data_IF_721614964917
#
_entry.id   IF_721614964917
#
_cell.length_a   1.000
_cell.length_b   1.000
_cell.length_c   1.000
_cell.angle_alpha   90.00
_cell.angle_beta   90.00
_cell.angle_gamma   90.00
#
_symmetry.space_group_name_H-M   'P 1'
#
loop_
_entity.id
_entity.type
_entity.pdbx_description
1 polymer ?
#
# COMPACT_ATOMS: atom_id res chain seq x y z
N UNK A 1 -88.45 -31.28 -32.73
CA UNK A 1 -88.04 -32.06 -32.17
C UNK A 1 -86.47 -32.00 -32.07
N UNK A 2 -85.87 -32.47 -31.39
CA UNK A 2 -84.26 -31.67 -30.69
C UNK A 2 -84.23 -30.97 -29.96
N UNK A 3 -83.85 -30.86 -28.71
CA UNK A 3 -83.02 -31.54 -27.35
C UNK A 3 -81.98 -30.72 -26.78
N UNK A 4 -82.27 -30.70 -26.05
CA UNK A 4 -81.35 -29.85 -25.33
C UNK A 4 -80.23 -30.70 -24.39
N UNK A 5 -78.99 -30.27 -24.48
CA UNK A 5 -77.72 -30.99 -24.56
C UNK A 5 -76.78 -29.77 -23.19
N UNK A 6 -77.21 -29.97 -21.65
CA UNK A 6 -76.43 -29.41 -20.81
C UNK A 6 -74.63 -29.96 -20.85
N UNK A 7 -73.85 -29.11 -20.95
CA UNK A 7 -72.94 -29.14 -21.07
C UNK A 7 -72.05 -28.58 -19.41
N UNK A 8 -71.77 -29.86 -18.26
CA UNK A 8 -71.23 -29.21 -17.41
C UNK A 8 -69.41 -28.76 -17.34
N UNK A 9 -69.51 -28.01 -17.00
CA UNK A 9 -68.03 -27.58 -16.82
C UNK A 9 -66.69 -28.52 -15.89
N UNK A 10 -66.26 -28.92 -16.43
CA UNK A 10 -65.32 -29.68 -15.83
C UNK A 10 -64.18 -28.93 -15.15
N UNK A 11 -64.90 -29.79 -13.36
CA UNK A 11 -63.92 -29.12 -12.53
C UNK A 11 -62.39 -30.36 -12.67
N UNK A 12 -61.28 -29.62 -13.29
CA UNK A 12 -59.97 -29.81 -13.38
C UNK A 12 -58.83 -28.93 -13.71
N UNK A 13 -59.18 -28.04 -12.65
CA UNK A 13 -58.06 -26.95 -12.71
C UNK A 13 -57.94 -26.70 -11.19
N UNK A 14 -57.82 -27.44 -10.45
CA UNK A 14 -57.18 -26.62 -8.87
C UNK A 14 -56.13 -27.67 -8.51
N UNK A 15 -56.10 -28.58 -9.34
CA UNK A 15 -54.38 -29.71 -8.75
C UNK A 15 -53.55 -29.54 -9.00
N UNK A 16 -53.55 -28.15 -10.45
CA UNK A 16 -52.08 -28.30 -11.37
C UNK A 16 -51.41 -27.08 -10.69
N UNK A 17 -52.53 -26.08 -10.11
CA UNK A 17 -51.83 -25.19 -9.20
C UNK A 17 -51.36 -24.80 -7.96
N UNK A 18 -51.17 -26.65 -7.43
CA UNK A 18 -50.67 -25.96 -5.62
C UNK A 18 -49.53 -27.09 -6.75
N UNK A 19 -49.14 -27.73 -7.47
CA UNK A 19 -47.85 -28.49 -7.54
C UNK A 19 -46.83 -27.33 -8.27
N UNK A 20 -47.46 -25.83 -8.69
CA UNK A 20 -46.38 -24.75 -9.47
C UNK A 20 -46.02 -24.02 -8.12
N UNK A 21 -46.83 -24.14 -6.30
CA UNK A 21 -46.41 -23.76 -5.41
C UNK A 21 -45.31 -24.33 -4.84
N UNK A 22 -45.26 -25.50 -4.98
CA UNK A 22 -43.96 -25.82 -3.62
C UNK A 22 -42.32 -26.31 -4.97
N UNK A 23 -42.24 -25.52 -6.31
CA UNK A 23 -41.26 -25.60 -6.81
C UNK A 23 -40.55 -24.04 -6.44
N UNK A 24 -39.54 -23.86 -6.10
CA UNK A 24 -38.29 -23.04 -5.83
C UNK A 24 -38.27 -22.75 -4.30
N UNK A 25 -38.53 -23.65 -3.14
CA UNK A 25 -37.72 -23.87 -1.68
C UNK A 25 -36.48 -24.06 -1.93
N UNK A 26 -35.42 -23.50 -2.60
CA UNK A 26 -34.30 -24.17 -2.74
C UNK A 26 -33.54 -23.41 -1.74
N UNK A 27 -33.37 -24.46 -0.59
CA UNK A 27 -32.64 -24.33 0.46
C UNK A 27 -31.66 -23.09 0.41
N UNK A 28 -31.90 -21.45 0.44
CA UNK A 28 -30.13 -20.86 0.38
C UNK A 28 -29.28 -21.30 1.30
N UNK A 29 -28.26 -21.72 0.73
CA UNK A 29 -27.11 -22.06 1.47
C UNK A 29 -26.24 -21.30 1.90
N UNK A 30 -26.54 -21.12 3.44
CA UNK A 30 -25.82 -19.82 4.32
C UNK A 30 -25.07 -20.70 5.06
N UNK A 31 -23.34 -20.14 5.18
CA UNK A 31 -22.49 -20.57 6.07
C UNK A 31 -21.11 -19.71 6.27
N UNK A 32 -20.68 -19.80 6.79
CA UNK A 32 -18.79 -18.87 7.11
C UNK A 32 -17.80 -20.64 7.01
N UNK A 33 -16.80 -20.58 6.51
CA UNK A 33 -16.06 -21.43 6.39
C UNK A 33 -15.22 -21.45 7.65
N UNK A 34 -15.13 -22.20 8.31
CA UNK A 34 -14.71 -22.80 9.82
C UNK A 34 -13.26 -23.98 10.05
N UNK A 35 -12.75 -23.65 11.16
CA UNK A 35 -12.09 -24.93 11.32
C UNK A 35 -12.96 -26.03 11.78
N UNK A 36 -13.04 -27.39 11.37
CA UNK A 36 -13.92 -28.54 11.74
C UNK A 36 -13.40 -28.81 13.50
N UNK A 37 -14.68 -29.02 14.13
CA UNK A 37 -14.59 -28.93 15.59
C UNK A 37 -14.09 -27.66 16.38
N UNK A 38 -14.57 -26.20 15.69
CA UNK A 38 -13.99 -25.39 16.40
C UNK A 38 -14.97 -24.95 17.02
N UNK A 39 -14.92 -24.02 18.33
CA UNK A 39 -15.81 -23.77 19.15
C UNK A 39 -16.65 -22.45 18.27
N UNK A 40 -16.24 -21.85 17.33
CA UNK A 40 -16.52 -20.64 16.24
C UNK A 40 -18.18 -21.49 15.29
N UNK A 41 -17.80 -22.94 15.55
CA UNK A 41 -18.48 -23.05 14.19
C UNK A 41 -20.31 -22.83 14.68
N UNK A 42 -20.91 -22.88 15.48
CA UNK A 42 -22.13 -22.64 15.80
C UNK A 42 -22.27 -21.05 15.66
N UNK A 43 -21.48 -20.27 15.38
CA UNK A 43 -21.32 -18.63 15.11
C UNK A 43 -21.70 -18.49 13.62
N UNK A 44 -20.38 -19.50 13.07
CA UNK A 44 -20.43 -19.34 11.76
C UNK A 44 -21.44 -20.51 10.89
N UNK A 45 -21.52 -21.60 10.59
CA UNK A 45 -21.71 -22.54 10.41
C UNK A 45 -23.48 -22.59 10.60
N UNK A 46 -24.57 -21.85 10.20
CA UNK A 46 -25.73 -21.70 9.92
C UNK A 46 -26.45 -22.97 9.21
N UNK A 47 -26.09 -23.25 7.98
CA UNK A 47 -26.45 -24.31 7.66
C UNK A 47 -25.28 -25.08 6.05
N UNK A 48 -24.67 -24.13 5.72
CA UNK A 48 -22.94 -24.75 4.91
C UNK A 48 -22.56 -24.42 5.81
N UNK A 49 -21.34 -25.04 5.68
CA UNK A 49 -19.57 -25.16 6.30
C UNK A 49 -18.61 -24.42 5.03
N UNK A 50 -19.38 -23.98 4.14
CA UNK A 50 -18.22 -23.31 2.71
C UNK A 50 -18.85 -21.64 2.75
N UNK A 51 -18.07 -20.86 3.10
CA UNK A 51 -18.28 -19.33 2.80
C UNK A 51 -19.38 -19.17 1.75
N UNK A 52 -20.03 -18.57 1.71
CA UNK A 52 -21.50 -18.19 0.68
C UNK A 52 -21.43 -16.73 1.32
N UNK A 53 -21.75 -16.42 -0.87
CA UNK A 53 -21.96 -14.74 -1.05
C UNK A 53 -23.29 -14.17 0.03
N UNK A 54 -24.54 -14.67 0.29
CA UNK A 54 -25.59 -14.45 1.19
C UNK A 54 -24.98 -13.68 2.70
N UNK A 55 -24.42 -13.89 3.02
CA UNK A 55 -23.41 -13.77 4.10
C UNK A 55 -23.03 -12.39 3.97
N UNK A 56 -22.35 -11.82 2.91
CA UNK A 56 -21.62 -10.48 2.59
C UNK A 56 -21.87 -9.97 2.70
N UNK A 57 -21.96 -8.55 3.42
CA UNK A 57 -22.20 -7.15 2.99
C UNK A 57 -20.78 -6.78 2.62
N UNK A 58 -20.89 -5.49 1.87
CA UNK A 58 -20.11 -4.66 1.14
C UNK A 58 -20.15 -3.37 1.71
N UNK A 59 -20.72 -2.74 2.09
CA UNK A 59 -21.15 -1.32 2.90
C UNK A 59 -20.69 -1.34 4.24
N UNK A 60 -20.18 -0.52 4.67
CA UNK A 60 -19.77 -0.42 6.44
C UNK A 60 -21.18 -0.39 7.39
N UNK A 61 -22.31 0.25 6.73
CA UNK A 61 -23.65 0.13 7.44
C UNK A 61 -24.10 -0.79 8.08
N UNK A 62 -24.08 -1.52 6.59
CA UNK A 62 -24.44 -2.45 6.48
C UNK A 62 -24.09 -4.08 7.42
N UNK A 63 -22.65 -4.20 7.95
CA UNK A 63 -22.05 -4.61 8.78
C UNK A 63 -22.92 -4.47 10.82
N UNK A 64 -23.34 -3.41 11.04
CA UNK A 64 -24.06 -3.58 12.14
C UNK A 64 -25.83 -3.04 11.81
N UNK A 65 -26.26 -2.93 10.19
CA UNK A 65 -27.66 -2.91 10.19
C UNK A 65 -28.15 -3.86 10.23
N UNK A 66 -27.63 -5.16 9.24
CA UNK A 66 -28.16 -5.96 8.74
C UNK A 66 -27.99 -7.32 9.36
N UNK A 67 -28.66 -8.09 9.37
CA UNK A 67 -28.48 -9.54 9.43
C UNK A 67 -26.85 -10.27 9.02
N UNK A 68 -27.30 -10.88 7.94
CA UNK A 68 -26.11 -11.10 6.96
C UNK A 68 -24.49 -10.41 7.25
N UNK A 69 -24.48 -8.88 7.84
CA UNK A 69 -23.35 -7.83 7.94
C UNK A 69 -22.74 -8.53 9.71
N UNK A 70 -24.00 -8.51 10.48
CA UNK A 70 -23.46 -8.96 12.00
C UNK A 70 -23.33 -10.50 12.37
N UNK A 71 -23.86 -11.17 11.65
CA UNK A 71 -23.15 -12.70 11.25
C UNK A 71 -22.34 -12.87 10.84
N UNK A 72 -21.90 -11.84 9.51
CA UNK A 72 -20.22 -12.03 9.31
C UNK A 72 -19.28 -11.35 10.36
N UNK A 73 -19.45 -10.07 11.16
CA UNK A 73 -18.66 -9.61 12.05
C UNK A 73 -18.33 -10.65 13.29
N UNK A 74 -19.73 -11.10 13.71
CA UNK A 74 -19.65 -11.71 14.85
C UNK A 74 -18.81 -13.59 14.52
N UNK A 75 -18.99 -13.83 13.36
CA UNK A 75 -17.69 -15.25 12.95
C UNK A 75 -16.49 -14.46 13.08
N UNK A 76 -16.25 -13.58 12.33
CA UNK A 76 -15.02 -13.86 12.05
C UNK A 76 -14.00 -13.17 13.51
N UNK A 77 -15.08 -12.45 14.06
CA UNK A 77 -14.52 -11.83 15.30
C UNK A 77 -14.47 -12.96 16.52
N UNK A 78 -15.05 -14.02 16.12
CA UNK A 78 -15.15 -15.37 17.21
C UNK A 78 -13.57 -16.19 16.29
N UNK A 79 -13.56 -16.48 15.35
CA UNK A 79 -12.15 -17.01 14.30
C UNK A 79 -11.22 -16.30 14.63
N UNK A 80 -10.61 -15.21 15.00
CA UNK A 80 -10.02 -14.12 15.07
C UNK A 80 -9.71 -14.19 16.67
N UNK A 81 -10.44 -14.13 17.41
CA UNK A 81 -9.94 -14.30 18.45
C UNK A 81 -9.60 -15.41 19.53
N UNK A 82 -9.91 -16.94 18.80
CA UNK A 82 -10.00 -18.34 18.86
C UNK A 82 -8.48 -18.84 18.49
N UNK A 83 -7.84 -19.16 19.43
CA UNK A 83 -6.64 -19.63 19.15
C UNK A 83 -6.85 -21.47 18.96
N UNK A 84 -7.79 -21.60 18.38
CA UNK A 84 -8.32 -23.12 18.09
C UNK A 84 -7.33 -23.47 16.85
N UNK A 85 -6.77 -24.45 17.08
CA UNK A 85 -6.60 -25.24 15.64
C UNK A 85 -6.42 -27.21 15.43
N UNK A 86 -6.64 -27.26 14.37
CA UNK A 86 -6.62 -28.47 14.22
C UNK A 86 -5.68 -29.17 13.63
N UNK A 87 -4.55 -30.06 14.22
CA UNK A 87 -3.02 -30.14 13.75
C UNK A 87 -3.44 -31.52 12.70
N UNK A 88 -4.55 -31.93 12.37
CA UNK A 88 -4.80 -32.84 11.82
C UNK A 88 -4.55 -32.57 10.52
N UNK A 89 -5.55 -31.26 10.27
CA UNK A 89 -5.82 -30.93 8.74
C UNK A 89 -4.77 -29.38 8.54
N UNK A 90 -3.87 -29.09 9.81
CA UNK A 90 -2.97 -27.86 9.73
C UNK A 90 -4.39 -26.41 9.36
N UNK A 91 -5.39 -26.37 10.04
CA UNK A 91 -6.80 -25.65 9.62
C UNK A 91 -6.65 -24.71 10.97
N UNK A 92 -6.54 -23.54 10.98
CA UNK A 92 -6.56 -22.84 12.34
C UNK A 92 -7.97 -21.22 12.08
N UNK A 93 -8.74 -21.46 13.18
CA UNK A 93 -9.66 -20.70 13.15
C UNK A 93 -9.16 -19.10 12.38
N UNK A 94 -7.93 -18.81 12.89
CA UNK A 94 -7.48 -17.65 12.57
C UNK A 94 -7.19 -17.27 10.94
N UNK A 95 -7.07 -18.86 10.43
CA UNK A 95 -6.33 -18.92 8.85
C UNK A 95 -8.16 -18.70 8.10
N UNK A 96 -8.84 -18.87 8.77
CA UNK A 96 -10.64 -19.19 8.04
C UNK A 96 -11.32 -17.73 8.37
N UNK A 97 -10.93 -16.94 9.36
CA UNK A 97 -11.20 -15.88 9.99
C UNK A 97 -10.72 -15.06 8.58
N UNK A 98 -9.39 -14.98 7.86
CA UNK A 98 -8.63 -13.92 7.45
C UNK A 98 -9.00 -14.75 6.11
N UNK A 99 -9.19 -16.04 5.82
CA UNK A 99 -9.93 -16.71 4.24
C UNK A 99 -11.22 -15.87 4.17
N UNK A 100 -11.97 -15.56 5.15
CA UNK A 100 -13.78 -14.59 4.88
C UNK A 100 -13.38 -13.55 4.76
N UNK A 101 -12.48 -12.97 5.74
CA UNK A 101 -12.22 -11.56 5.11
C UNK A 101 -11.75 -11.20 3.81
N UNK A 102 -10.75 -12.22 3.20
CA UNK A 102 -10.45 -12.08 2.16
C UNK A 102 -11.35 -12.70 0.82
N UNK A 103 -12.55 -13.48 0.94
CA UNK A 103 -13.50 -14.22 0.53
C UNK A 103 -14.39 -12.69 0.16
N UNK A 104 -14.51 -11.72 1.35
CA UNK A 104 -15.64 -10.64 0.86
C UNK A 104 -15.26 -9.67 0.45
N UNK A 105 -13.81 -9.41 0.81
CA UNK A 105 -12.94 -8.44 -0.21
C UNK A 105 -13.24 -8.80 -1.83
N UNK A 106 -12.48 -9.81 -2.26
CA UNK A 106 -13.05 -10.20 -3.32
C UNK A 106 -14.31 -10.37 -4.00
N UNK A 107 -15.43 -10.84 -3.49
CA UNK A 107 -16.36 -10.74 -3.79
C UNK A 107 -17.59 -9.50 -4.14
N UNK A 108 -16.98 -8.26 -2.95
CA UNK A 108 -17.01 -6.86 -2.82
C UNK A 108 -16.59 -6.30 -4.14
N UNK A 109 -15.51 -6.18 -4.12
CA UNK A 109 -14.24 -5.51 -4.76
C UNK A 109 -14.62 -6.04 -6.63
N UNK A 110 -14.28 -7.24 -6.70
CA UNK A 110 -14.51 -8.02 -7.94
C UNK A 110 -15.44 -8.94 -8.65
N UNK A 111 -16.29 -8.92 -7.27
CA UNK A 111 -17.16 -9.78 -8.03
C UNK A 111 -17.13 -11.55 -8.29
N UNK A 112 -15.95 -11.91 -7.37
CA UNK A 112 -15.28 -13.03 -7.27
C UNK A 112 -15.55 -13.68 -5.82
N UNK A 113 -16.19 -14.81 -5.93
CA UNK A 113 -16.22 -15.84 -6.97
C UNK A 113 -17.85 -16.03 -7.04
N UNK A 114 -18.43 -14.78 -6.32
CA UNK A 114 -20.35 -14.46 -6.58
C UNK A 114 -19.77 -12.84 -6.31
N UNK A 115 -21.19 -12.05 -7.06
CA UNK A 115 -21.03 -11.05 -7.12
C UNK A 115 -21.93 -10.71 -5.81
N UNK A 116 -21.71 -9.81 -5.04
CA UNK A 116 -22.66 -9.69 -3.52
C UNK A 116 -23.30 -8.35 -3.65
N UNK A 117 -22.90 -7.40 -3.95
CA UNK A 117 -23.40 -5.95 -4.34
C UNK A 117 -23.17 -5.11 -5.65
N UNK A 118 -23.72 -4.79 -6.11
CA UNK A 118 -23.63 -4.10 -7.44
C UNK A 118 -23.18 -2.55 -7.22
N UNK A 119 -22.22 -2.25 -6.43
CA UNK A 119 -21.38 -1.04 -5.93
C UNK A 119 -20.80 -0.24 -6.88
N UNK A 120 -21.06 0.87 -7.11
CA UNK A 120 -19.71 1.47 -8.14
C UNK A 120 -18.76 2.64 -7.33
N UNK A 121 -17.83 1.93 -7.00
CA UNK A 121 -16.89 2.02 -6.35
C UNK A 121 -16.01 2.87 -7.36
N UNK A 122 -15.10 3.89 -6.91
CA UNK A 122 -13.82 4.20 -7.78
C UNK A 122 -12.78 3.42 -7.73
N UNK A 123 -12.88 2.76 -6.18
CA UNK A 123 -11.69 2.28 -6.43
C UNK A 123 -11.57 1.02 -6.91
N UNK A 124 -12.25 0.39 -7.46
CA UNK A 124 -12.03 -1.06 -8.24
C UNK A 124 -11.30 -1.17 -8.85
N UNK A 125 -10.51 0.02 -9.90
CA UNK A 125 -9.54 0.36 -10.69
C UNK A 125 -8.22 0.26 -9.90
N UNK A 126 -8.24 0.80 -8.82
CA UNK A 126 -6.71 0.57 -8.13
C UNK A 126 -6.37 -0.35 -7.95
N UNK A 127 -7.31 -0.98 -7.60
CA UNK A 127 -7.35 -2.49 -6.67
C UNK A 127 -7.16 -3.47 -7.62
N UNK A 128 -7.66 -3.46 -8.36
CA UNK A 128 -7.27 -4.12 -10.27
C UNK A 128 -6.15 -5.07 -9.85
N UNK A 129 -5.05 -4.46 -9.88
CA UNK A 129 -3.77 -5.63 -10.09
C UNK A 129 -3.74 -6.58 -8.92
N UNK A 130 -4.41 -6.58 -7.90
CA UNK A 130 -4.44 -7.37 -6.61
C UNK A 130 -5.29 -8.46 -6.86
N UNK A 131 -6.22 -8.80 -7.66
CA UNK A 131 -6.90 -9.54 -7.82
C UNK A 131 -6.33 -11.03 -8.41
N UNK A 132 -5.44 -11.35 -8.89
CA UNK A 132 -4.64 -12.51 -9.15
C UNK A 132 -4.03 -13.25 -7.88
N UNK A 133 -3.89 -12.29 -6.64
CA UNK A 133 -3.31 -13.07 -5.45
C UNK A 133 -4.67 -13.42 -4.89
N UNK A 134 -5.68 -12.36 -4.49
CA UNK A 134 -6.92 -12.29 -3.98
C UNK A 134 -7.93 -13.30 -4.05
N UNK A 135 -7.74 -13.84 -5.67
CA UNK A 135 -8.98 -14.52 -6.25
C UNK A 135 -8.19 -16.33 -5.91
N UNK A 136 -6.91 -16.07 -5.94
CA UNK A 136 -6.26 -17.31 -5.68
C UNK A 136 -6.82 -18.57 -4.78
N UNK A 137 -7.43 -19.77 -5.52
CA UNK A 137 -7.51 -20.70 -5.02
C UNK A 137 -8.91 -20.71 -4.01
N UNK A 138 -9.77 -19.28 -4.50
CA UNK A 138 -10.42 -18.57 -3.26
C UNK A 138 -11.66 -19.67 -3.55
N UNK A 139 -11.81 -21.00 -4.13
CA UNK A 139 -13.24 -21.92 -4.36
C UNK A 139 -12.43 -23.19 -4.08
N UNK A 140 -11.44 -23.27 -3.78
CA UNK A 140 -10.98 -24.66 -3.36
C UNK A 140 -9.76 -24.34 -2.33
N UNK A 141 -10.30 -23.67 -0.99
CA UNK A 141 -9.43 -23.58 0.46
C UNK A 141 -8.91 -25.08 0.75
N UNK A 142 -7.72 -24.78 1.39
CA UNK A 142 -7.35 -26.17 2.37
C UNK A 142 -6.40 -25.39 3.22
N UNK A 143 -6.15 -26.69 3.91
CA UNK A 143 -4.85 -26.06 5.18
C UNK A 143 -3.96 -25.52 4.57
N UNK A 144 -3.48 -26.12 3.35
CA UNK A 144 -1.68 -25.59 2.81
C UNK A 144 -1.96 -24.34 2.14
N UNK A 145 -2.81 -24.27 1.50
CA UNK A 145 -3.04 -22.71 0.87
C UNK A 145 -3.60 -21.47 1.23
N UNK A 146 -3.95 -21.14 2.46
CA UNK A 146 -4.02 -20.17 3.43
C UNK A 146 -3.12 -19.11 2.33
N UNK A 147 -1.83 -18.95 2.79
CA UNK A 147 -0.54 -18.16 2.66
C UNK A 147 0.08 -18.19 1.00
N UNK A 148 -0.40 -18.89 0.09
CA UNK A 148 0.53 -19.52 -0.95
C UNK A 148 0.73 -18.04 -2.29
N UNK A 149 -0.51 -17.26 -2.01
CA UNK A 149 -0.54 -15.94 -2.82
C UNK A 149 0.17 -14.80 -2.02
N UNK A 150 0.55 -15.08 -0.45
CA UNK A 150 0.72 -13.54 -0.03
C UNK A 150 2.48 -13.05 -0.91
N UNK A 151 3.14 -14.25 -1.70
CA UNK A 151 4.21 -14.01 -2.19
C UNK A 151 4.52 -13.43 -3.32
N UNK A 152 2.99 -13.22 -3.71
CA UNK A 152 2.64 -12.75 -5.62
C UNK A 152 3.64 -11.86 -5.85
N UNK A 153 3.47 -11.54 -6.72
CA UNK A 153 3.98 -9.63 -7.08
C UNK A 153 3.07 -8.80 -7.74
N UNK A 154 1.42 -9.51 -7.63
CA UNK A 154 0.55 -8.86 -7.32
C UNK A 154 0.12 -8.30 -6.35
N UNK A 155 0.28 -9.00 -4.96
CA UNK A 155 0.43 -8.78 -4.04
C UNK A 155 1.12 -8.18 -2.75
N UNK A 156 1.98 -7.13 -3.65
CA UNK A 156 2.72 -6.52 -3.45
C UNK A 156 2.39 -4.97 -2.40
N UNK A 157 3.34 -4.85 -1.21
CA UNK A 157 2.83 -3.72 -0.43
C UNK A 157 2.55 -2.65 -0.88
N UNK A 158 2.93 -1.92 -2.38
CA UNK A 158 3.09 -0.84 -2.80
C UNK A 158 1.61 -0.31 -3.52
N UNK A 159 1.17 -1.83 -3.64
CA UNK A 159 -0.24 -2.41 -4.58
C UNK A 159 -1.20 -2.25 -3.77
N UNK A 160 -1.00 -2.33 -2.53
CA UNK A 160 -2.25 -2.97 -1.11
C UNK A 160 -2.28 -1.37 -0.65
N UNK A 161 -1.16 -0.59 -0.24
CA UNK A 161 -0.91 0.85 0.03
C UNK A 161 -2.07 2.08 -0.88
N UNK A 162 -1.65 1.65 -2.27
CA UNK A 162 -2.77 2.20 -3.55
C UNK A 162 -4.05 2.13 -2.88
N UNK A 163 -4.46 0.64 -3.00
CA UNK A 163 -6.06 0.11 -2.80
C UNK A 163 -6.64 0.73 -1.13
N UNK A 164 -5.95 0.46 -0.35
CA UNK A 164 -6.56 1.17 1.21
C UNK A 164 -6.24 2.35 0.96
N UNK A 165 -5.52 3.09 0.04
CA UNK A 165 -5.89 4.71 0.33
C UNK A 165 -6.69 4.84 -0.26
N UNK A 166 -7.37 4.40 -1.42
CA UNK A 166 -8.49 5.04 -1.99
C UNK A 166 -9.92 4.35 -1.05
N UNK A 167 -9.87 3.35 -0.62
CA UNK A 167 -11.19 3.00 0.04
C UNK A 167 -11.03 3.79 1.38
N UNK A 168 -9.96 3.98 1.71
CA UNK A 168 -10.08 5.10 3.11
C UNK A 168 -10.52 6.62 2.92
N UNK A 169 -11.16 7.27 1.60
CA UNK A 169 -11.32 8.38 0.57
C UNK A 169 -12.83 8.22 0.98
N UNK A 170 -13.28 6.70 0.90
CA UNK A 170 -14.58 6.55 1.13
C UNK A 170 -15.26 6.99 2.44
N UNK A 171 -14.69 7.60 3.36
CA UNK A 171 -15.48 7.11 4.88
C UNK A 171 -16.44 8.43 4.79
N UNK A 172 -16.26 9.04 4.17
CA UNK A 172 -17.12 10.61 3.75
C UNK A 172 -18.55 10.89 3.16
N UNK A 173 -18.64 9.21 2.18
CA UNK A 173 -19.75 9.03 1.41
C UNK A 173 -20.50 8.51 2.11
N UNK A 174 -21.97 8.19 1.18
CA UNK A 174 -23.10 7.66 1.94
C UNK A 174 -22.65 6.40 2.01
N UNK A 175 -21.84 5.45 0.40
CA UNK A 175 -21.69 4.22 0.39
C UNK A 175 -20.49 4.16 1.18
N UNK A 176 -19.95 4.00 1.92
CA UNK A 176 -18.78 3.98 2.91
C UNK A 176 -18.49 2.71 2.50
N UNK A 177 -17.22 2.16 2.68
CA UNK A 177 -16.57 0.96 2.37
C UNK A 177 -14.66 1.05 2.83
N UNK A 178 -14.73 1.36 4.58
CA UNK A 178 -13.63 1.63 4.52
C UNK A 178 -13.06 -0.07 5.50
N UNK A 179 -14.52 -0.60 5.42
CA UNK A 179 -13.53 -2.02 6.15
C UNK A 179 -12.88 -2.42 5.14
N UNK A 180 -13.44 -2.96 3.82
CA UNK A 180 -12.34 -2.94 2.62
C UNK A 180 -11.14 -2.83 2.85
N UNK A 181 -10.52 -1.66 2.97
CA UNK A 181 -9.17 -1.18 3.48
C UNK A 181 -8.63 -1.97 4.67
N UNK A 182 -9.59 -2.04 5.56
CA UNK A 182 -9.01 -2.65 6.93
C UNK A 182 -8.92 -4.47 6.45
N UNK A 183 -9.55 -4.87 5.92
CA UNK A 183 -9.69 -6.55 5.52
C UNK A 183 -8.38 -6.62 4.72
N UNK A 184 -7.89 -5.69 3.82
CA UNK A 184 -6.81 -6.24 2.59
C UNK A 184 -5.29 -5.86 4.02
N UNK A 185 -5.41 -4.68 5.26
CA UNK A 185 -4.17 -4.41 6.06
C UNK A 185 -4.52 -5.87 6.90
N UNK A 186 -5.00 -6.41 7.57
CA UNK A 186 -5.44 -7.42 8.23
C UNK A 186 -4.88 -8.54 7.25
N UNK A 187 -5.09 -9.01 5.82
CA UNK A 187 -4.60 -10.12 5.53
C UNK A 187 -2.85 -9.43 5.12
N UNK A 188 -2.27 -7.95 4.63
CA UNK A 188 -1.27 -8.36 4.70
C UNK A 188 -0.66 -8.29 5.62
N UNK A 189 -1.14 -8.07 7.11
CA UNK A 189 -0.61 -7.75 8.27
C UNK A 189 -0.24 -9.49 8.42
N UNK A 190 -0.71 -10.28 8.43
CA UNK A 190 -0.61 -11.89 8.28
C UNK A 190 0.08 -12.49 7.23
N UNK A 191 0.45 -11.93 6.12
CA UNK A 191 1.80 -12.45 4.67
C UNK A 191 2.74 -12.01 5.76
N UNK A 192 3.00 -11.07 6.15
CA UNK A 192 4.31 -10.41 7.02
C UNK A 192 4.43 -11.22 8.10
N UNK A 193 3.56 -11.41 8.89
CA UNK A 193 3.45 -11.74 10.73
C UNK A 193 2.93 -12.87 10.78
N UNK A 194 3.22 -14.10 10.05
CA UNK A 194 2.32 -15.04 10.73
C UNK A 194 1.61 -15.62 11.94
N UNK A 195 0.85 -15.85 11.99
CA UNK A 195 -0.21 -16.11 13.15
C UNK A 195 -0.10 -17.05 13.40
N UNK A 196 1.28 -17.88 14.44
CA UNK A 196 1.11 -19.03 15.34
C UNK A 196 0.18 -19.93 15.25
N UNK A 197 -0.17 -21.58 14.54
CA UNK A 197 -1.18 -22.40 15.43
C UNK A 197 -1.33 -22.33 17.03
N UNK A 198 -2.20 -21.50 17.35
CA UNK A 198 -2.35 -21.80 19.26
C UNK A 198 -2.44 -20.63 19.60
N UNK A 199 -2.40 -19.22 19.17
CA UNK A 199 -2.04 -17.82 18.86
C UNK A 199 -3.51 -17.56 18.17
N UNK A 200 -4.15 -16.64 18.90
CA UNK A 200 -5.04 -15.09 18.23
C UNK A 200 -4.56 -14.53 17.31
N UNK A 201 -5.80 -13.76 16.46
CA UNK A 201 -4.90 -13.21 15.63
C UNK A 201 -4.51 -11.62 16.26
N UNK A 202 -3.35 -10.82 16.13
CA UNK A 202 -2.46 -9.71 16.59
C UNK A 202 -3.23 -8.33 16.71
N UNK A 203 -4.06 -8.47 15.74
CA UNK A 203 -5.21 -7.65 14.96
C UNK A 203 -6.44 -7.22 15.62
N UNK A 204 -6.70 -6.91 16.96
CA UNK A 204 -8.73 -7.31 17.78
C UNK A 204 -9.52 -6.36 16.29
N UNK A 205 -10.53 -7.56 16.28
CA UNK A 205 -11.34 -7.50 15.44
C UNK A 205 -12.02 -6.04 15.49
N UNK A 206 -12.48 -5.62 16.62
CA UNK A 206 -13.38 -4.58 16.51
C UNK A 206 -12.37 -3.12 16.05
N UNK A 207 -10.70 -3.68 15.46
CA UNK A 207 -10.20 -2.26 14.66
C UNK A 207 -10.20 -2.51 13.01
N UNK A 208 -10.43 -3.73 13.05
CA UNK A 208 -10.76 -4.34 11.82
C UNK A 208 -12.06 -3.80 11.23
N UNK A 209 -12.95 -4.00 12.02
CA UNK A 209 -14.81 -3.37 11.59
C UNK A 209 -14.53 -2.20 12.39
N UNK A 210 -13.87 -1.07 11.39
CA UNK A 210 -13.64 -0.42 12.27
C UNK A 210 -13.46 1.34 10.93
N UNK A 211 -14.48 2.09 11.00
CA UNK A 211 -14.56 3.45 10.14
C UNK A 211 -12.92 4.10 9.75
N UNK A 212 -12.28 3.52 10.89
CA UNK A 212 -10.62 4.03 10.92
C UNK A 212 -9.50 2.58 10.12
N UNK A 213 -9.19 3.69 9.27
CA UNK A 213 -8.14 2.75 8.51
C UNK A 213 -6.64 2.49 9.35
N UNK A 214 -6.58 0.94 9.28
CA UNK A 214 -5.79 0.32 9.89
C UNK A 214 -4.30 0.86 9.33
N UNK A 215 -3.45 0.87 10.59
CA UNK A 215 -1.85 1.72 10.11
C UNK A 215 -1.01 0.39 9.48
N UNK A 216 -0.18 1.05 8.77
CA UNK A 216 0.29 -0.04 7.79
C UNK A 216 1.51 -1.04 8.46
N UNK A 217 1.08 -2.59 8.66
CA UNK A 217 2.25 -3.44 9.59
C UNK A 217 3.45 -3.11 10.02
N UNK A 218 3.85 -2.55 8.90
CA UNK A 218 5.28 -2.13 8.89
C UNK A 218 5.74 -1.45 10.06
N UNK A 219 4.75 -0.81 10.90
CA UNK A 219 4.58 0.20 12.10
C UNK A 219 3.93 -0.31 13.07
N UNK A 220 3.73 -1.56 13.31
CA UNK A 220 2.99 -2.28 14.43
C UNK A 220 3.87 -2.71 15.20
N UNK A 221 4.72 -3.10 15.22
CA UNK A 221 6.26 -3.76 16.02
C UNK A 221 6.36 -2.89 17.50
N UNK A 222 5.37 -1.54 17.38
CA UNK A 222 5.72 -1.04 18.90
C UNK A 222 4.42 -0.46 20.16
N UNK A 223 3.55 -1.44 19.56
CA UNK A 223 2.64 -0.97 20.73
C UNK A 223 1.38 -2.76 20.72
N UNK A 224 1.91 -3.53 21.38
CA UNK A 224 1.13 -4.43 22.49
C UNK A 224 2.43 -5.24 22.11
N UNK A 225 2.85 -5.70 23.26
CA UNK A 225 3.80 -6.78 23.70
C UNK A 225 3.85 -6.54 24.93
N UNK A 226 3.07 -7.03 26.17
CA UNK A 226 3.22 -7.31 26.72
C UNK A 226 4.63 -8.27 27.57
N UNK A 227 4.68 -7.65 28.31
CA UNK A 227 6.30 -8.17 29.05
C UNK A 227 6.43 -9.63 29.21
N UNK A 228 7.20 -10.71 28.41
CA UNK A 228 7.50 -11.54 28.63
C UNK A 228 8.96 -11.33 28.60
N UNK A 229 9.72 -12.42 29.10
CA UNK A 229 10.88 -12.18 29.96
C UNK A 229 11.88 -13.12 28.68
N UNK A 230 12.38 -12.71 27.65
CA UNK A 230 13.17 -13.29 26.89
C UNK A 230 13.99 -12.42 25.86
N UNK A 231 13.64 -10.66 25.91
CA UNK A 231 14.38 -10.21 24.81
C UNK A 231 15.70 -9.52 24.71
N UNK A 232 16.07 -9.90 25.83
CA UNK A 232 17.29 -9.34 26.37
C UNK A 232 18.56 -9.63 25.58
N UNK A 233 18.85 -10.69 24.43
CA UNK A 233 19.78 -10.76 23.55
C UNK A 233 19.80 -10.51 22.27
N UNK A 234 18.88 -9.79 21.88
CA UNK A 234 18.44 -9.80 20.30
C UNK A 234 18.37 -7.86 20.19
N UNK A 235 17.84 -7.25 20.82
CA UNK A 235 17.63 -5.89 20.75
C UNK A 235 19.48 -5.46 21.35
N UNK A 236 19.90 -5.77 22.37
CA UNK A 236 21.43 -5.74 22.08
C UNK A 236 22.24 -5.84 20.58
N UNK A 237 22.42 -6.46 20.10
CA UNK A 237 22.73 -7.19 18.97
C UNK A 237 22.45 -5.80 17.58
N UNK A 238 21.35 -5.28 17.59
CA UNK A 238 21.24 -4.10 16.83
C UNK A 238 21.45 -3.15 17.01
N UNK A 239 21.73 -2.70 18.71
CA UNK A 239 22.07 -1.49 19.04
C UNK A 239 23.51 -1.10 18.90
N UNK A 240 24.48 -2.17 19.54
CA UNK A 240 25.78 -2.17 19.33
C UNK A 240 26.24 -1.86 18.13
N UNK A 241 26.02 -1.84 16.55
CA UNK A 241 26.56 -1.36 15.50
C UNK A 241 26.22 -0.30 15.16
N UNK A 242 24.87 0.44 15.57
CA UNK A 242 24.58 2.23 15.25
C UNK A 242 25.60 2.51 16.66
N UNK A 243 25.70 2.32 17.45
CA UNK A 243 26.54 3.17 18.76
C UNK A 243 27.74 3.35 18.28
N UNK A 244 28.60 1.63 17.43
CA UNK A 244 29.81 1.83 17.30
C UNK A 244 30.24 2.68 16.21
N UNK A 245 29.31 3.05 15.16
CA UNK A 245 29.44 3.28 14.15
C UNK A 245 29.52 4.69 14.44
N UNK A 246 28.81 5.38 15.12
CA UNK A 246 28.35 6.80 15.43
C UNK A 246 30.27 7.51 16.22
N UNK A 247 30.47 6.36 16.68
CA UNK A 247 31.63 6.49 17.68
C UNK A 247 33.09 6.68 16.96
N UNK A 248 32.87 5.22 15.98
CA UNK A 248 33.57 5.46 15.08
C UNK A 248 34.45 6.79 14.13
N UNK A 249 32.77 7.09 13.83
CA UNK A 249 32.84 8.90 12.66
C UNK A 249 33.37 9.98 13.67
N UNK A 250 33.04 9.72 14.96
CA UNK A 250 33.16 10.80 15.76
C UNK A 250 34.46 10.73 15.86
N UNK A 251 35.83 9.76 16.09
CA UNK A 251 36.83 9.66 16.49
C UNK A 251 37.39 10.12 15.30
N UNK A 252 36.66 9.58 13.97
CA UNK A 252 37.71 9.83 12.53
C UNK A 252 37.28 11.31 12.36
N UNK A 253 36.59 12.16 12.38
CA UNK A 253 36.43 13.76 12.75
C UNK A 253 37.23 14.39 13.13
N UNK A 254 37.08 14.22 14.47
CA UNK A 254 38.23 14.95 15.54
C UNK A 254 39.66 14.28 14.95
N UNK A 255 40.29 12.97 14.94
CA UNK A 255 41.27 13.02 14.42
C UNK A 255 41.91 13.59 12.97
N UNK A 256 41.15 13.74 12.45
CA UNK A 256 41.39 14.48 11.20
C UNK A 256 41.60 15.55 10.77
N UNK A 257 40.44 16.69 12.10
CA UNK A 257 40.82 17.65 12.33
C UNK A 257 42.22 18.11 13.24
N UNK A 258 42.34 17.22 14.20
CA UNK A 258 43.82 18.00 14.93
C UNK A 258 45.21 16.94 13.77
N UNK A 259 45.26 16.29 12.58
CA UNK A 259 46.24 16.23 11.81
C UNK A 259 46.04 17.30 10.84
N UNK A 260 44.98 17.73 10.40
CA UNK A 260 45.00 19.09 9.76
C UNK A 260 45.55 20.14 10.09
N UNK A 261 45.16 20.22 11.84
CA UNK A 261 46.06 21.56 12.40
C UNK A 261 47.20 21.30 13.10
N UNK A 262 47.70 20.20 13.10
CA UNK A 262 49.42 19.80 13.24
C UNK A 262 50.03 19.32 12.12
N UNK A 263 49.43 19.39 10.81
CA UNK A 263 49.92 19.69 9.34
C UNK A 263 50.10 21.14 8.92
N UNK A 264 49.10 21.69 9.72
CA UNK A 264 49.19 23.75 9.29
C UNK A 264 50.04 24.07 10.32
N UNK A 265 50.29 23.77 11.27
CA UNK A 265 51.76 24.23 12.85
C UNK A 265 53.09 23.59 11.87
N UNK A 266 52.54 22.79 11.59
CA UNK A 266 54.26 21.90 11.15
C UNK A 266 54.33 22.45 9.60
N UNK A 267 53.57 22.83 8.74
CA UNK A 267 53.84 24.14 7.57
C UNK A 267 54.38 25.43 8.04
N UNK A 268 53.61 25.91 9.17
CA UNK A 268 53.89 27.21 9.77
C UNK A 268 55.36 27.12 10.08
N UNK A 269 55.90 26.20 11.06
CA UNK A 269 57.28 25.89 11.52
C UNK A 269 58.25 26.19 10.09
N UNK A 270 57.93 25.30 9.76
CA UNK A 270 58.87 24.96 7.85
C UNK A 270 58.77 26.37 7.20
N UNK A 271 57.83 27.05 7.08
CA UNK A 271 58.08 28.65 6.87
C UNK A 271 58.99 29.72 7.88
N UNK A 272 59.05 29.64 9.39
CA UNK A 272 59.37 30.31 9.90
C UNK A 272 61.38 29.89 9.80
N UNK A 273 61.78 28.84 9.45
CA UNK A 273 62.76 28.52 9.37
C UNK A 273 63.38 28.95 8.04
N UNK A 274 62.31 29.40 6.96
CA UNK A 274 62.79 29.65 5.39
C UNK A 274 63.47 31.11 5.79
N UNK A 275 62.94 31.81 6.86
CA UNK A 275 62.88 33.50 6.80
C UNK A 275 64.12 33.90 7.35
N UNK A 276 64.29 33.02 8.31
CA UNK A 276 65.77 33.25 9.48
C UNK A 276 67.38 33.46 8.27
N UNK A 277 66.94 32.36 7.27
CA UNK A 277 68.10 32.52 5.98
C UNK A 277 67.94 33.51 5.22
N UNK A 278 67.03 34.04 4.57
CA UNK A 278 66.99 34.56 3.62
C UNK A 278 67.25 35.92 4.04
N UNK A 279 67.78 36.65 5.12
CA UNK A 279 67.92 37.66 6.10
C UNK A 279 69.21 38.20 6.22
N UNK A 280 70.29 36.85 5.96
CA UNK A 280 71.89 37.56 6.06
C UNK A 280 72.59 37.63 4.53
N UNK A 281 71.79 37.85 3.81
CA UNK A 281 72.24 38.33 2.67
C UNK A 281 71.81 39.93 1.64
N UNK A 282 70.82 40.76 2.81
CA UNK A 282 70.82 41.80 1.98
C UNK A 282 71.26 42.80 2.99
N UNK A 283 72.51 43.52 2.73
CA UNK A 283 72.61 44.32 3.31
C UNK A 283 72.66 45.82 2.90
N UNK A 284 70.87 46.36 2.60
CA UNK A 284 70.27 47.49 2.09
C UNK A 284 69.12 47.47 2.89
N UNK A 285 69.22 47.87 4.26
CA UNK A 285 67.84 48.48 4.78
C UNK A 285 68.62 49.59 6.23
N UNK A 286 68.49 50.57 5.64
CA UNK A 286 68.66 51.97 6.18
C UNK A 286 67.50 52.32 7.32
N UNK A 287 67.99 52.37 8.33
CA UNK A 287 67.09 52.43 9.54
C UNK A 287 66.16 54.70 8.88
N UNK A 288 64.82 54.25 9.09
CA UNK A 288 64.59 55.66 9.16
C UNK A 288 64.50 56.00 10.80
N UNK A 289 64.91 57.46 10.55
CA UNK A 289 64.48 57.95 11.96
C UNK A 289 62.97 58.78 12.20
N UNK A 290 63.53 58.85 13.79
CA UNK A 290 62.02 59.46 14.52
C UNK A 290 61.79 61.16 14.05
N UNK A 291 60.55 61.10 13.98
CA UNK A 291 59.41 62.57 14.35
C UNK A 291 58.74 63.17 13.01
N UNK A 292 57.82 62.92 13.15
CA UNK A 292 56.72 64.65 13.10
C UNK A 292 55.47 63.99 13.09
N UNK A 293 54.86 65.00 13.77
CA UNK A 293 53.70 65.37 13.42
C UNK A 293 52.63 66.06 12.76
N UNK A 294 51.77 66.34 12.24
CA UNK A 294 51.09 67.10 11.80
C UNK A 294 49.95 66.22 10.61
N UNK A 295 48.32 67.05 11.24
CA UNK A 295 47.30 66.78 10.77
C UNK A 295 47.12 67.66 9.62
N UNK A 296 45.47 67.89 8.96
CA UNK A 296 45.07 67.24 7.84
C UNK A 296 44.29 68.30 7.00
N UNK A 297 44.51 68.69 5.36
CA UNK A 297 44.27 68.82 4.15
C UNK A 297 44.02 68.45 2.64
N UNK A 298 43.22 68.16 2.58
CA UNK A 298 42.43 68.12 0.96
C UNK A 298 43.29 67.55 -0.63
N UNK A 299 41.88 66.70 -0.82
CA UNK A 299 41.91 66.67 -2.16
C UNK A 299 42.38 65.52 -3.11
N UNK A 300 42.00 64.36 -3.78
CA UNK A 300 40.49 64.30 -4.31
C UNK A 300 40.22 63.37 -5.54
N UNK A 301 38.63 62.70 -5.38
CA UNK A 301 38.39 61.80 -5.99
C UNK A 301 37.85 60.12 -5.25
N UNK A 302 36.55 59.87 -4.96
CA UNK A 302 36.17 58.67 -5.49
C UNK A 302 34.74 58.97 -5.68
N UNK A 303 33.68 58.66 -6.20
CA UNK A 303 31.89 58.66 -6.41
C UNK A 303 31.89 57.30 -5.42
N UNK A 304 30.34 57.36 -4.36
CA UNK A 304 30.30 55.71 -4.21
C UNK A 304 29.22 55.06 -4.90
N UNK A 305 28.55 53.99 -4.12
CA UNK A 305 27.16 53.40 -4.07
C UNK A 305 27.27 51.78 -3.48
N UNK A 306 26.37 51.76 -2.49
CA UNK A 306 25.69 50.56 -2.27
C UNK A 306 25.92 49.17 -2.21
N UNK A 307 25.86 48.79 -0.97
CA UNK A 307 25.48 47.30 -0.81
C UNK A 307 24.09 47.29 -0.79
N UNK A 308 23.41 46.45 -0.57
CA UNK A 308 23.02 44.90 -0.23
C UNK A 308 22.64 44.10 -0.92
N UNK A 309 23.48 42.43 0.01
CA UNK A 309 22.30 41.52 0.22
C UNK A 309 22.17 40.38 -0.88
N UNK A 310 22.08 38.84 -0.17
CA UNK A 310 21.69 37.51 -0.34
C UNK A 310 22.40 37.06 -1.82
N UNK A 311 22.86 35.64 -1.06
CA UNK A 311 23.71 35.16 -2.18
C UNK A 311 22.51 34.02 -2.61
N UNK A 312 22.59 33.96 -3.75
CA UNK A 312 21.98 32.86 -4.60
C UNK A 312 23.28 31.58 -5.02
N UNK A 313 23.17 30.45 -5.64
CA UNK A 313 24.18 30.14 -5.66
C UNK A 313 23.92 29.95 -7.66
N UNK A 314 25.10 29.84 -7.94
CA UNK A 314 25.74 30.35 -9.63
C UNK A 314 26.10 28.53 -9.82
N UNK A 315 25.44 28.04 -10.80
CA UNK A 315 26.78 27.42 -11.57
C UNK A 315 26.71 27.67 -12.61
N UNK A 316 28.26 27.39 -13.54
CA UNK A 316 28.49 27.72 -14.46
C UNK A 316 28.59 26.52 -15.64
N UNK A 317 27.75 26.57 -16.74
CA UNK A 317 28.29 25.42 -17.65
C UNK A 317 29.56 25.24 -18.55
N UNK A 318 29.83 24.54 -19.03
CA UNK A 318 31.48 24.49 -19.95
C UNK A 318 31.54 25.21 -21.17
N UNK A 319 30.40 26.05 -21.62
CA UNK A 319 30.29 26.88 -22.44
C UNK A 319 29.93 28.40 -22.08
N UNK A 320 30.35 28.94 -21.19
CA UNK A 320 30.41 30.25 -20.04
C UNK A 320 28.67 30.89 -20.10
N UNK A 321 28.11 30.43 -20.47
CA UNK A 321 26.54 31.21 -20.26
C UNK A 321 25.66 31.03 -18.57
N UNK A 322 25.43 31.65 -18.17
CA UNK A 322 24.67 32.20 -16.93
C UNK A 322 23.28 32.19 -17.13
N UNK A 323 22.33 31.31 -16.08
CA UNK A 323 21.28 31.22 -16.49
C UNK A 323 20.33 31.43 -14.64
N UNK A 324 19.61 32.08 -14.74
CA UNK A 324 19.15 32.39 -13.53
C UNK A 324 17.74 31.56 -13.32
N UNK A 325 17.52 30.64 -12.44
CA UNK A 325 16.54 29.90 -12.33
C UNK A 325 15.97 30.37 -10.72
N UNK A 326 15.54 31.27 -11.01
CA UNK A 326 14.05 31.43 -9.82
C UNK A 326 12.98 31.04 -9.43
N UNK A 327 12.75 30.40 -8.48
CA UNK A 327 10.63 29.84 -8.15
C UNK A 327 10.18 30.77 -8.11
N UNK A 328 8.90 30.97 -8.93
CA UNK A 328 8.18 31.81 -8.86
C UNK A 328 7.07 31.38 -8.52
N UNK A 329 7.00 31.47 -6.85
CA UNK A 329 4.90 31.63 -6.52
C UNK A 329 4.26 32.85 -6.65
N UNK A 330 3.32 32.62 -7.16
CA UNK A 330 1.83 33.63 -6.83
C UNK A 330 1.90 34.77 -7.04
N UNK A 331 0.84 35.51 -8.07
CA UNK A 331 -0.09 35.93 -7.63
C UNK A 331 -0.89 36.78 -8.57
N UNK A 332 -2.46 36.83 -8.97
CA UNK A 332 -3.21 37.47 -9.52
C UNK A 332 -3.40 38.50 -10.96
N UNK A 333 -4.07 38.05 -11.96
CA UNK A 333 -5.11 39.10 -12.33
C UNK A 333 -6.37 38.40 -13.14
N UNK A 334 -7.31 39.04 -12.85
CA UNK A 334 -9.02 38.90 -13.45
C UNK A 334 -9.16 39.01 -14.27
N UNK A 335 -10.63 38.25 -14.64
CA UNK A 335 -11.87 38.52 -15.82
C UNK A 335 -11.29 38.65 -17.40
N UNK A 336 -12.50 37.56 -17.65
CA UNK A 336 -13.41 37.53 -18.55
C UNK A 336 -13.64 36.80 -19.61
N UNK A 337 -14.74 36.25 -20.09
CA UNK A 337 -15.78 35.45 -21.19
C UNK A 337 -15.69 35.75 -22.58
N UNK A 338 -15.56 34.72 -23.73
CA UNK A 338 -16.32 34.18 -24.77
C UNK A 338 -16.80 34.98 -25.74
N UNK A 339 -17.34 35.03 -27.17
CA UNK A 339 -16.75 33.50 -28.17
C UNK A 339 -16.74 33.56 -29.15
N UNK A 340 -16.82 32.19 -30.02
CA UNK A 340 -17.13 31.63 -31.18
C UNK A 340 -15.90 32.53 -32.41
N UNK A 341 -15.70 31.64 -33.51
CA UNK A 341 -15.97 31.03 -34.44
C UNK A 341 -15.27 29.92 -35.43
N UNK A 342 -15.66 29.22 -35.80
CA UNK A 342 -15.33 27.47 -36.41
C UNK A 342 -14.83 28.11 -38.43
N UNK A 343 -14.07 27.16 -39.35
CA UNK A 343 -14.92 26.16 -39.90
C UNK A 343 -14.05 24.84 -40.33
N UNK A 344 -14.79 24.37 -41.19
CA UNK A 344 -14.57 22.84 -41.02
C UNK A 344 -14.13 22.35 -42.37
N UNK A 345 -13.61 21.40 -43.15
CA UNK A 345 -13.60 20.49 -44.33
C UNK A 345 -12.36 20.52 -45.24
N UNK A 346 -11.82 19.64 -45.99
CA UNK A 346 -12.20 18.06 -46.02
C UNK A 346 -11.01 17.42 -46.70
N UNK A 347 -10.27 16.63 -46.81
CA UNK A 347 -10.09 15.48 -47.85
C UNK A 347 -9.29 14.25 -47.23
N UNK A 348 -9.55 12.79 -47.51
CA UNK A 348 -8.41 11.99 -47.95
C UNK A 348 -8.47 11.60 -48.77
N UNK A 349 -7.33 10.86 -49.44
CA UNK A 349 -7.07 9.49 -49.79
C UNK A 349 -6.51 8.58 -48.92
N UNK A 350 -6.03 7.44 -49.03
CA UNK A 350 -6.05 5.73 -48.82
C UNK A 350 -4.29 5.51 -48.98
N UNK A 351 -3.63 4.89 -48.49
CA UNK A 351 -3.47 3.37 -49.09
C UNK A 351 -2.34 2.43 -48.44
N UNK A 352 -2.54 1.43 -47.82
CA UNK A 352 -1.85 0.07 -47.71
C UNK A 352 -0.65 0.37 -46.38
N UNK A 353 -1.19 -0.40 -45.28
CA UNK A 353 -0.71 -2.39 -45.40
C UNK A 353 -0.66 -3.22 -44.51
N UNK A 354 -1.94 -4.28 -44.43
CA UNK A 354 -1.93 -5.18 -43.30
C UNK A 354 -0.72 -6.59 -43.47
N UNK A 355 -0.22 -6.75 -42.68
CA UNK A 355 0.54 -8.54 -42.68
C UNK A 355 0.06 -8.54 -41.07
N UNK A 356 -0.65 -9.45 -40.85
CA UNK A 356 -1.10 -11.30 -40.91
C UNK A 356 -0.74 -11.60 -39.41
N UNK A 357 -1.41 -12.73 -39.14
CA UNK A 357 -1.60 -13.72 -37.90
C UNK A 357 -0.97 -14.87 -38.62
N UNK A 358 0.06 -15.54 -37.62
CA UNK A 358 0.36 -16.70 -37.65
C UNK A 358 0.01 -17.37 -35.61
N UNK A 359 -0.89 -18.32 -36.31
CA UNK A 359 -1.25 -19.62 -35.20
C UNK A 359 0.30 -20.52 -35.07
N UNK A 360 0.14 -21.04 -33.81
CA UNK A 360 1.33 -22.02 -33.65
C UNK A 360 0.59 -23.08 -33.16
N UNK A 361 0.11 -23.95 -33.46
CA UNK A 361 -0.08 -25.40 -33.14
C UNK A 361 0.83 -26.16 -32.93
N UNK A 362 0.73 -26.60 -31.74
CA UNK A 362 1.58 -27.51 -31.72
C UNK A 362 1.06 -29.33 -31.82
N UNK A 363 2.37 -30.30 -32.68
CA UNK A 363 1.96 -31.23 -33.43
C UNK A 363 2.53 -32.15 -32.10
N UNK A 364 0.45 -33.28 -32.25
CA UNK A 364 0.61 -34.38 -31.41
C UNK A 364 1.37 -35.99 -32.01
N UNK A 365 1.90 -36.30 -31.37
CA UNK A 365 2.43 -37.55 -31.28
C UNK A 365 1.92 -38.89 -30.56
N UNK A 366 1.48 -39.50 -30.95
CA UNK A 366 0.46 -40.43 -30.20
C UNK A 366 0.95 -42.19 -30.42
N UNK A 367 2.14 -42.72 -29.71
CA UNK A 367 1.85 -44.25 -29.64
C UNK A 367 2.47 -44.86 -28.41
N UNK A 368 2.20 -46.10 -28.36
CA UNK A 368 0.96 -46.91 -27.67
C UNK A 368 0.74 -47.58 -26.39
N UNK A 369 0.17 -48.43 -25.34
CA UNK A 369 0.25 -48.89 -24.42
C UNK A 369 1.13 -49.92 -23.81
N UNK A 370 2.02 -49.57 -22.54
CA UNK A 370 2.25 -51.23 -22.36
C UNK A 370 1.23 -51.86 -21.42
N UNK A 371 0.97 -53.09 -21.48
CA UNK A 371 0.06 -54.09 -20.83
C UNK A 371 1.46 -54.86 -20.14
N UNK A 372 1.89 -55.07 -18.80
CA UNK A 372 1.99 -56.52 -17.77
C UNK A 372 2.18 -55.57 -16.35
#
# INVERSE_FOLDING_TARGET
MIGFLSQKPKSTSLSAATFLLLGHLTPVVVGLRTTPGSPCANVCNKVSTNTTAPEIVCLDDQFSETTAGSDFQNCVECQLESAYGDISSGQTDVDWGLYNLRYAFSSCVYGFPEQVANISSPCVVTCTPLAPALEYDLNDPNGVNFDTWCGASSFADNVISDCEFCYNLTSNMTDSQVYIANFLEALRYNCHFRTPTDQVFPISPSRIFSESMLPQSTGLTSSTAKASAGSSRLALIIALPILGFVILICVLAVGCFFFIRWRRKQARKRRRSGHLHARWNDTTISTPAHGSWGDPANGMYSPPMHQPGFGGFNFVDTDGRTQEVGFSKSNYVELNESPVTVPSTTHSPEHEKGYHAQTYFPERSVSPPQKQ
#
